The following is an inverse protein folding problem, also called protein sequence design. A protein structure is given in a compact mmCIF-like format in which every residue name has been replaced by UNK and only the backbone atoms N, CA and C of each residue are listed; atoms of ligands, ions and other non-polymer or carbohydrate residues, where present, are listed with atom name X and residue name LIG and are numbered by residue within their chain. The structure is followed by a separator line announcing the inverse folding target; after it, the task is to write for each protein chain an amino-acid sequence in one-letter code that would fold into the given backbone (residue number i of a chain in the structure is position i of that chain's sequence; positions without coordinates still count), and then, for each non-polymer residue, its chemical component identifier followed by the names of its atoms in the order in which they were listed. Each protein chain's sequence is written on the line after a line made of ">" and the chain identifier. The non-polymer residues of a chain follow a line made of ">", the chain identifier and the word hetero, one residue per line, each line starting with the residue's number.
data_IF_171733559777
#
_entry.id   IF_171733559777
#
_cell.length_a   1.000
_cell.length_b   1.000
_cell.length_c   1.000
_cell.angle_alpha   90.00
_cell.angle_beta   90.00
_cell.angle_gamma   90.00
#
_symmetry.space_group_name_H-M   'P 1'
#
loop_
_entity.id
_entity.type
_entity.pdbx_description
1 polymer ?
#
# COMPACT_ATOMS: atom_id res chain seq x y z
N UNK A 1 -1.02 -37.42 -28.53
CA UNK A 1 -0.24 -37.24 -27.91
C UNK A 1 0.33 -35.99 -27.81
N UNK A 2 -0.21 -35.34 -26.75
CA UNK A 2 0.37 -34.44 -26.64
C UNK A 2 1.36 -34.30 -25.89
N UNK A 3 2.53 -33.81 -26.36
CA UNK A 3 4.01 -33.79 -25.71
C UNK A 3 3.89 -32.68 -24.83
N UNK A 4 3.49 -32.48 -24.22
CA UNK A 4 3.60 -31.22 -23.07
C UNK A 4 5.18 -31.17 -22.65
N UNK A 5 5.63 -30.23 -23.56
CA UNK A 5 6.92 -29.40 -23.07
C UNK A 5 6.88 -28.76 -21.79
N UNK A 6 6.93 -29.41 -20.65
CA UNK A 6 7.21 -28.83 -19.33
C UNK A 6 8.30 -28.07 -19.59
N UNK A 7 8.24 -26.84 -20.04
CA UNK A 7 8.88 -25.44 -19.78
C UNK A 7 9.80 -25.74 -18.45
N UNK A 8 11.33 -25.88 -18.25
CA UNK A 8 11.97 -25.83 -16.98
C UNK A 8 11.61 -24.74 -16.66
N UNK A 9 10.95 -24.63 -15.81
CA UNK A 9 10.58 -23.30 -14.72
C UNK A 9 11.58 -23.30 -13.86
N UNK A 10 12.59 -22.28 -14.29
CA UNK A 10 13.93 -21.69 -13.43
C UNK A 10 13.81 -20.84 -12.70
N UNK A 11 13.50 -20.85 -10.93
CA UNK A 11 13.29 -20.80 -9.54
C UNK A 11 14.51 -19.81 -9.22
N UNK A 12 14.43 -18.62 -9.15
CA UNK A 12 15.47 -18.01 -8.51
C UNK A 12 15.54 -18.27 -6.92
N UNK A 13 16.63 -18.82 -6.45
CA UNK A 13 17.12 -18.88 -4.90
C UNK A 13 17.94 -19.05 -4.80
N UNK A 14 17.83 -17.81 -3.78
CA UNK A 14 19.32 -17.16 -3.02
C UNK A 14 19.34 -16.14 -3.83
N UNK A 15 21.04 -16.62 -3.93
CA UNK A 15 22.21 -15.93 -5.24
C UNK A 15 22.03 -16.69 -6.32
N UNK A 16 21.45 -17.67 -6.49
CA UNK A 16 21.70 -18.33 -7.69
C UNK A 16 20.05 -18.95 -8.07
N UNK A 17 19.89 -19.60 -9.77
CA UNK A 17 19.20 -19.97 -10.19
C UNK A 17 19.10 -21.19 -10.20
N UNK A 18 17.96 -21.75 -9.91
CA UNK A 18 17.80 -23.44 -10.00
C UNK A 18 16.17 -24.00 -10.46
N UNK A 19 16.40 -25.14 -11.24
CA UNK A 19 15.02 -25.74 -11.78
C UNK A 19 14.48 -26.33 -10.81
N UNK A 20 13.35 -25.67 -10.91
CA UNK A 20 12.06 -25.93 -10.12
C UNK A 20 12.15 -27.54 -9.85
N UNK A 21 12.17 -28.75 -10.85
CA UNK A 21 12.09 -30.00 -10.41
C UNK A 21 13.62 -30.42 -9.58
N UNK A 22 14.84 -29.48 -9.43
CA UNK A 22 15.86 -30.13 -8.54
C UNK A 22 15.78 -29.26 -7.23
N UNK A 23 14.54 -28.66 -6.71
CA UNK A 23 14.48 -28.12 -5.84
C UNK A 23 13.49 -29.18 -4.39
N UNK A 24 14.62 -29.68 -3.71
CA UNK A 24 14.08 -30.40 -2.59
C UNK A 24 13.20 -29.55 -1.64
N UNK A 25 13.40 -28.54 -1.45
CA UNK A 25 12.53 -27.48 -0.64
C UNK A 25 11.06 -26.59 -1.36
N UNK A 26 10.12 -26.57 -0.16
CA UNK A 26 9.18 -26.03 -0.49
C UNK A 26 9.19 -24.36 -1.14
N UNK A 27 8.85 -24.03 -2.28
CA UNK A 27 9.47 -23.16 -3.04
C UNK A 27 7.49 -22.87 -4.19
N UNK A 28 7.32 -21.61 -3.41
CA UNK A 28 5.95 -20.87 -4.63
C UNK A 28 6.53 -20.06 -5.55
N UNK A 29 6.10 -20.19 -6.94
CA UNK A 29 6.72 -19.16 -8.00
C UNK A 29 5.50 -18.49 -8.15
N UNK A 30 5.41 -17.32 -8.72
CA UNK A 30 3.91 -16.49 -9.23
C UNK A 30 4.85 -15.75 -10.18
N UNK A 31 4.37 -16.08 -11.65
CA UNK A 31 4.55 -15.55 -12.53
C UNK A 31 3.77 -14.19 -12.64
N UNK A 32 4.16 -12.95 -12.67
CA UNK A 32 3.68 -11.74 -12.53
C UNK A 32 3.30 -11.23 -13.92
N UNK A 33 3.78 -11.65 -14.93
CA UNK A 33 3.20 -11.35 -15.96
C UNK A 33 1.77 -11.13 -16.34
N UNK A 34 1.40 -13.10 -15.86
CA UNK A 34 -0.06 -13.01 -16.20
C UNK A 34 -1.04 -12.74 -15.13
N UNK A 35 -0.49 -12.29 -13.58
CA UNK A 35 -1.08 -11.47 -12.76
C UNK A 35 -1.09 -10.00 -13.42
N UNK A 36 -0.29 -9.40 -13.56
CA UNK A 36 -0.14 -7.78 -14.47
C UNK A 36 -1.26 -7.89 -15.13
N UNK A 37 -1.51 -8.60 -16.48
CA UNK A 37 -2.13 -8.61 -17.20
C UNK A 37 -3.81 -8.97 -16.83
N UNK A 38 -4.55 -9.46 -15.76
CA UNK A 38 -5.38 -9.88 -15.13
C UNK A 38 -6.10 -8.90 -14.58
N UNK A 39 -5.74 -8.22 -13.88
CA UNK A 39 -5.90 -7.44 -12.67
C UNK A 39 -5.07 -6.18 -12.78
N UNK A 40 -6.24 -5.25 -12.72
CA UNK A 40 -5.22 -4.08 -11.86
C UNK A 40 -4.77 -4.16 -10.33
N UNK A 41 -3.09 -3.74 -10.21
CA UNK A 41 -2.34 -3.68 -9.08
C UNK A 41 -2.16 -2.72 -8.46
N UNK A 42 -2.59 -1.97 -7.39
CA UNK A 42 -1.87 -0.86 -7.29
C UNK A 42 -0.46 -1.29 -6.29
N UNK A 43 -0.79 -2.41 -5.45
CA UNK A 43 0.23 -2.88 -4.07
C UNK A 43 0.81 -4.01 -4.64
N UNK A 44 2.05 -4.42 -4.85
CA UNK A 44 2.46 -5.76 -5.02
C UNK A 44 1.82 -6.91 -3.50
N UNK A 45 2.11 -6.46 -2.78
CA UNK A 45 1.57 -7.17 -1.51
C UNK A 45 0.05 -7.53 -1.37
N UNK A 46 -0.85 -6.65 -1.71
CA UNK A 46 -1.65 -6.59 -1.63
C UNK A 46 -2.49 -8.08 -3.31
N UNK A 47 -1.66 -7.46 -4.45
CA UNK A 47 -1.93 -7.98 -5.29
C UNK A 47 -1.11 -9.75 -5.36
N UNK A 48 -0.30 -10.29 -3.93
CA UNK A 48 -0.22 -11.52 -3.79
C UNK A 48 -1.27 -12.21 -3.33
N UNK A 49 -2.60 -11.88 -2.82
CA UNK A 49 -3.64 -12.58 -1.96
C UNK A 49 -4.13 -13.66 -3.04
N UNK A 50 -4.00 -14.84 -2.68
CA UNK A 50 -4.30 -16.03 -3.22
C UNK A 50 -3.34 -16.49 -4.27
N UNK A 51 -2.54 -16.24 -4.35
CA UNK A 51 -1.85 -16.45 -5.64
C UNK A 51 -0.56 -17.16 -5.46
N UNK A 52 -0.06 -17.36 -4.22
CA UNK A 52 1.13 -18.31 -3.55
C UNK A 52 -0.02 -19.44 -2.70
N UNK A 53 0.68 -20.72 -3.16
CA UNK A 53 -0.07 -21.54 -1.44
C UNK A 53 0.78 -21.47 -0.08
N UNK A 54 0.20 -21.48 0.96
CA UNK A 54 0.76 -21.47 1.96
C UNK A 54 1.28 -20.09 2.32
N UNK A 55 1.02 -18.78 1.61
CA UNK A 55 0.88 -17.41 1.87
C UNK A 55 -0.36 -16.53 2.58
N UNK A 56 -0.16 -16.43 3.71
CA UNK A 56 -1.59 -15.53 3.96
C UNK A 56 -1.39 -14.16 4.08
N UNK A 57 -2.36 -13.40 3.27
CA UNK A 57 -2.47 -11.80 2.44
C UNK A 57 -3.34 -11.17 3.21
N UNK A 58 -2.89 -9.95 4.35
CA UNK A 58 -4.19 -9.72 4.97
C UNK A 58 -4.05 -7.93 4.87
N UNK A 59 -5.34 -7.68 4.19
CA UNK A 59 -5.40 -6.03 4.37
C UNK A 59 -5.67 -5.40 5.23
N UNK A 60 -4.46 -4.66 6.32
CA UNK A 60 -5.28 -3.65 7.44
C UNK A 60 -6.15 -2.56 7.06
N UNK A 61 -5.30 -1.73 6.06
CA UNK A 61 -5.57 -0.73 6.12
C UNK A 61 -6.91 0.09 5.16
N UNK A 62 -7.87 -1.03 4.82
CA UNK A 62 -9.14 -0.71 4.18
C UNK A 62 -8.43 -0.43 3.01
N UNK A 63 -7.38 -0.68 2.28
CA UNK A 63 -7.35 -0.36 1.04
C UNK A 63 -7.08 1.15 0.00
N UNK A 64 -6.34 2.06 1.76
CA UNK A 64 -6.44 3.11 1.76
C UNK A 64 -5.35 3.66 0.54
N UNK A 65 -5.35 4.74 -0.49
CA UNK A 65 -4.46 4.86 -1.41
C UNK A 65 -2.81 5.28 -0.83
N UNK A 66 -1.65 4.93 -1.52
CA UNK A 66 -0.47 5.12 -0.63
C UNK A 66 -0.31 4.19 0.75
N UNK A 67 -1.44 3.44 1.08
CA UNK A 67 -1.20 2.70 2.28
C UNK A 67 -1.97 1.46 2.34
N UNK A 68 -2.22 1.12 1.06
CA UNK A 68 -2.61 -0.29 0.42
C UNK A 68 -2.00 -1.64 0.41
N UNK A 69 -1.12 -1.18 0.72
CA UNK A 69 0.10 -2.40 1.21
C UNK A 69 -0.61 -3.52 2.14
N UNK A 70 -0.53 -4.97 1.96
CA UNK A 70 -0.95 -6.26 2.68
C UNK A 70 0.34 -6.71 3.91
N UNK A 71 -0.63 -6.77 4.89
CA UNK A 71 0.66 -7.64 5.41
C UNK A 71 0.78 -9.34 5.47
N UNK A 72 1.55 -9.93 5.26
CA UNK A 72 2.05 -11.00 5.08
C UNK A 72 2.98 -12.01 6.13
N UNK A 73 2.26 -13.46 5.97
CA UNK A 73 2.66 -14.49 6.49
C UNK A 73 2.76 -15.88 5.51
N UNK A 74 4.31 -15.87 6.21
CA UNK A 74 4.30 -17.27 5.32
C UNK A 74 4.45 -18.44 6.35
N UNK A 75 3.30 -19.32 6.32
CA UNK A 75 3.16 -20.18 7.12
C UNK A 75 2.43 -20.53 8.54
N UNK A 76 1.83 -19.08 8.41
CA UNK A 76 1.11 -18.32 9.63
C UNK A 76 1.85 -17.63 10.51
N UNK A 77 1.86 -17.56 11.60
CA UNK A 77 2.70 -16.56 12.80
C UNK A 77 2.99 -17.34 13.61
N UNK A 78 4.41 -17.72 13.52
CA UNK A 78 5.57 -18.96 14.42
C UNK A 78 5.95 -17.95 15.38
N UNK A 79 5.97 -16.90 15.84
CA UNK A 79 6.42 -15.56 17.01
C UNK A 79 5.23 -14.52 17.33
N UNK A 80 5.35 -14.19 18.56
CA UNK A 80 4.85 -12.88 19.01
C UNK A 80 5.34 -11.61 18.50
N UNK A 81 6.48 -11.56 18.27
CA UNK A 81 7.23 -10.44 17.61
C UNK A 81 7.06 -9.99 15.99
N UNK A 82 8.52 -9.90 15.89
CA UNK A 82 7.68 -9.05 13.98
C UNK A 82 8.12 -10.88 13.71
N UNK A 83 6.49 -10.74 12.91
CA UNK A 83 6.66 -12.43 12.29
C UNK A 83 6.71 -12.05 10.58
N UNK A 84 7.08 -10.75 9.80
CA UNK A 84 7.37 -10.69 8.77
C UNK A 84 8.20 -11.70 8.12
N UNK A 85 8.00 -12.15 6.57
CA UNK A 85 8.87 -12.74 6.07
C UNK A 85 9.75 -11.79 5.23
N UNK A 86 11.14 -12.08 5.55
CA UNK A 86 12.33 -11.20 4.54
C UNK A 86 11.91 -11.30 2.99
N UNK A 87 12.09 -9.37 2.47
CA UNK A 87 11.43 -9.62 1.01
C UNK A 87 12.40 -9.01 0.74
N UNK A 88 13.50 -9.62 -0.29
CA UNK A 88 14.96 -9.32 -0.97
C UNK A 88 14.32 -9.61 -2.41
N UNK A 89 14.68 -7.71 -2.93
CA UNK A 89 14.43 -7.74 -4.13
C UNK A 89 15.75 -7.58 -4.94
N UNK A 90 16.28 -7.89 -5.98
CA UNK A 90 17.64 -8.22 -7.00
C UNK A 90 18.68 -9.02 -5.98
N UNK A 91 18.27 -9.28 -5.07
CA UNK A 91 19.37 -9.77 -4.36
C UNK A 91 19.87 -8.42 -2.70
N UNK A 92 18.42 -7.72 -2.90
CA UNK A 92 18.57 -6.42 -1.61
C UNK A 92 17.76 -6.86 -1.01
N UNK A 93 18.04 -6.68 0.08
CA UNK A 93 16.72 -6.47 0.93
C UNK A 93 15.93 -5.12 1.11
N UNK A 94 14.53 -5.48 0.83
CA UNK A 94 13.47 -4.40 0.59
C UNK A 94 12.05 -4.27 1.18
N UNK A 95 11.26 -3.40 0.43
CA UNK A 95 9.84 -3.32 0.85
C UNK A 95 9.32 -3.83 -0.81
N UNK A 96 8.38 -4.90 -0.70
CA UNK A 96 7.68 -4.51 -2.05
C UNK A 96 6.73 -4.18 -2.55
N UNK A 97 6.32 -2.83 -1.79
CA UNK A 97 5.26 -1.76 -1.76
C UNK A 97 6.17 -0.90 -2.85
N UNK A 98 7.46 -0.96 -2.78
CA UNK A 98 8.35 0.19 -3.29
C UNK A 98 8.91 -0.13 -4.65
N UNK A 99 8.04 -1.03 -5.19
CA UNK A 99 8.32 -1.70 -6.73
C UNK A 99 6.88 -1.29 -7.32
N UNK A 100 7.06 -0.87 -8.66
CA UNK A 100 5.88 -0.97 -9.51
C UNK A 100 5.40 -2.81 -10.00
N UNK A 101 5.10 -3.15 -9.52
CA UNK A 101 4.33 -4.35 -10.22
C UNK A 101 4.12 -4.48 -11.10
N UNK A 102 4.45 -4.62 -11.96
CA UNK A 102 4.46 -4.28 -14.21
C UNK A 102 6.13 -4.17 -14.04
N UNK A 103 6.76 -4.21 -12.84
CA UNK A 103 8.71 -4.19 -13.27
C UNK A 103 9.16 -5.57 -13.09
N UNK A 104 7.59 -5.83 -12.37
CA UNK A 104 8.31 -7.39 -11.67
C UNK A 104 8.17 -8.71 -12.47
N UNK A 105 9.21 -9.63 -12.65
CA UNK A 105 9.38 -10.83 -13.85
C UNK A 105 8.38 -12.32 -12.78
N UNK A 106 9.31 -12.44 -11.82
CA UNK A 106 8.49 -13.12 -10.88
C UNK A 106 8.67 -12.97 -9.57
N UNK A 107 8.09 -13.68 -8.88
CA UNK A 107 8.17 -13.68 -7.10
C UNK A 107 7.97 -15.13 -6.59
N UNK A 108 9.35 -16.11 -6.22
CA UNK A 108 9.49 -16.72 -5.06
C UNK A 108 9.20 -16.59 -3.80
N UNK A 109 8.62 -17.74 -3.33
CA UNK A 109 8.44 -17.76 -1.88
C UNK A 109 9.34 -18.64 -1.32
N UNK A 110 10.10 -18.70 -0.62
CA UNK A 110 11.21 -19.55 0.35
C UNK A 110 10.38 -20.03 1.49
N UNK A 111 9.76 -20.98 1.64
CA UNK A 111 8.98 -21.61 2.93
C UNK A 111 9.85 -22.39 4.09
N UNK A 112 10.52 -22.98 3.61
CA UNK A 112 11.57 -24.03 4.69
C UNK A 112 13.07 -23.26 5.16
N UNK A 113 13.30 -23.92 6.10
CA UNK A 113 14.71 -23.49 6.45
C UNK A 113 15.68 -24.12 5.69
N UNK A 114 15.99 -24.74 5.02
CA UNK A 114 16.70 -25.42 3.96
C UNK A 114 16.79 -24.45 2.71
N UNK A 115 15.75 -23.94 2.52
CA UNK A 115 16.05 -23.03 0.78
C UNK A 115 15.79 -21.45 1.48
N UNK A 116 15.65 -21.38 2.68
CA UNK A 116 16.16 -19.88 3.52
C UNK A 116 17.62 -19.54 4.17
N UNK A 117 18.14 -20.62 3.83
CA UNK A 117 19.22 -20.97 4.74
C UNK A 117 20.67 -19.93 4.93
N UNK A 118 20.86 -19.89 3.41
CA UNK A 118 21.70 -18.47 2.99
C UNK A 118 21.31 -17.31 3.37
N UNK A 119 20.07 -16.95 3.78
CA UNK A 119 19.63 -15.63 4.51
C UNK A 119 19.80 -15.63 6.02
N UNK A 120 19.81 -16.95 7.06
CA UNK A 120 20.49 -16.90 8.03
C UNK A 120 19.59 -16.22 9.34
N UNK A 121 19.41 -15.69 10.17
CA UNK A 121 18.02 -15.73 11.13
C UNK A 121 16.93 -14.69 10.94
N UNK A 122 17.59 -13.79 10.07
CA UNK A 122 16.21 -13.17 9.02
C UNK A 122 15.30 -13.98 8.18
N UNK A 123 15.61 -15.01 7.92
CA UNK A 123 14.38 -15.72 7.47
C UNK A 123 13.85 -16.73 7.98
N UNK A 124 13.58 -16.64 9.22
CA UNK A 124 13.07 -17.87 10.32
C UNK A 124 11.84 -17.73 9.90
N UNK A 125 11.06 -16.35 9.20
CA UNK A 125 9.91 -16.34 8.73
C UNK A 125 9.38 -16.80 7.19
N UNK A 126 10.10 -17.07 7.22
CA UNK A 126 10.22 -17.29 4.93
C UNK A 126 11.24 -15.86 4.28
N UNK A 127 11.21 -16.19 3.52
CA UNK A 127 11.74 -15.59 2.47
C UNK A 127 10.96 -15.16 1.05
N UNK A 128 10.87 -14.27 0.53
CA UNK A 128 10.06 -13.38 -0.68
C UNK A 128 11.13 -12.78 -1.54
N UNK A 129 11.55 -13.70 -2.36
CA UNK A 129 12.57 -13.17 -3.24
C UNK A 129 11.73 -12.78 -4.65
N UNK A 130 11.95 -11.38 -5.00
CA UNK A 130 11.76 -10.65 -6.03
C UNK A 130 12.33 -10.40 -6.86
N UNK A 131 12.18 -10.79 -7.95
CA UNK A 131 13.16 -10.68 -9.18
C UNK A 131 12.63 -9.65 -10.38
N UNK A 132 12.97 -8.60 -10.67
CA UNK A 132 12.30 -7.79 -11.76
C UNK A 132 13.03 -7.89 -13.15
N UNK A 133 12.10 -7.66 -14.28
CA UNK A 133 12.49 -7.54 -15.50
C UNK A 133 13.43 -7.00 -15.49
N UNK A 134 14.66 -7.62 -16.77
CA UNK A 134 15.33 -7.73 -17.32
C UNK A 134 15.70 -7.05 -18.66
N UNK A 135 16.78 -6.77 -19.50
CA UNK A 135 16.68 -7.04 -21.09
C UNK A 135 17.26 -8.13 -21.30
N UNK A 136 16.55 -8.37 -22.35
CA UNK A 136 17.16 -9.92 -23.21
C UNK A 136 17.66 -9.28 -24.90
N UNK A 137 18.43 -10.65 -25.17
CA UNK A 137 19.11 -10.13 -26.65
C UNK A 137 18.35 -9.71 -27.51
N UNK A 138 18.52 -9.37 -28.41
CA UNK A 138 17.48 -8.83 -29.27
C UNK A 138 17.45 -6.98 -29.83
N UNK A 139 16.50 -6.59 -30.55
CA UNK A 139 16.13 -5.19 -30.99
C UNK A 139 15.26 -4.46 -29.91
N UNK A 140 15.66 -3.07 -29.50
CA UNK A 140 15.04 -2.45 -28.40
C UNK A 140 13.84 -2.57 -28.44
N UNK A 141 12.77 -2.43 -27.70
CA UNK A 141 11.54 -2.96 -27.39
C UNK A 141 10.96 -1.76 -26.80
N UNK A 142 9.69 -0.92 -26.71
CA UNK A 142 8.96 -0.03 -26.01
C UNK A 142 7.55 -0.78 -26.17
N UNK A 143 7.37 -0.98 -24.80
CA UNK A 143 5.84 -1.16 -23.94
C UNK A 143 5.33 -0.14 -23.46
N UNK A 144 3.98 0.21 -23.64
CA UNK A 144 3.16 0.85 -22.49
C UNK A 144 1.88 0.35 -22.31
N UNK A 145 1.78 -0.11 -20.76
CA UNK A 145 0.82 -0.44 -20.19
C UNK A 145 0.50 0.82 -19.47
N UNK A 146 -1.66 0.87 -20.06
CA UNK A 146 -2.73 1.73 -18.91
C UNK A 146 -3.24 0.95 -18.99
N UNK A 147 -3.78 1.50 -17.17
CA UNK A 147 -5.32 0.91 -17.02
C UNK A 147 -6.23 2.27 -16.22
N UNK A 148 -7.44 2.85 -16.74
CA UNK A 148 -7.97 3.23 -15.85
C UNK A 148 -9.37 2.32 -14.57
N UNK A 149 -9.22 2.42 -13.44
CA UNK A 149 -10.47 1.58 -12.73
C UNK A 149 -11.12 2.71 -12.27
N UNK A 150 -12.23 2.22 -12.03
CA UNK A 150 -13.63 2.82 -11.27
C UNK A 150 -13.13 2.27 -9.69
N UNK A 151 -13.20 3.01 -8.52
CA UNK A 151 -13.58 2.56 -7.45
C UNK A 151 -14.85 2.82 -6.57
N UNK A 152 -15.57 2.22 -5.65
CA UNK A 152 -16.49 2.63 -5.53
C UNK A 152 -16.05 1.68 -4.46
N UNK A 153 -17.23 2.31 -2.90
CA UNK A 153 -17.07 1.25 -1.53
C UNK A 153 -17.70 0.23 -2.19
N UNK A 154 -17.38 -1.43 -1.81
CA UNK A 154 -17.56 -2.32 -2.10
C UNK A 154 -18.91 -2.45 -1.37
N UNK A 155 -19.30 -2.48 0.19
CA UNK A 155 -20.30 -2.49 0.97
C UNK A 155 -20.51 -1.47 1.09
N UNK A 156 -21.94 -1.53 1.56
CA UNK A 156 -22.85 -0.49 2.00
C UNK A 156 -23.10 -0.38 3.99
N UNK A 157 -23.03 -0.29 4.91
CA UNK A 157 -23.93 -1.04 5.83
C UNK A 157 -25.25 -0.37 6.08
N UNK A 158 -26.30 -1.25 6.03
CA UNK A 158 -27.69 -0.77 6.37
C UNK A 158 -28.19 0.43 7.44
N UNK A 159 -28.32 1.47 7.14
CA UNK A 159 -28.06 2.80 8.26
C UNK A 159 -29.55 3.15 7.93
N UNK A 160 -30.35 3.41 9.03
CA UNK A 160 -31.31 4.45 9.11
C UNK A 160 -31.09 5.59 8.61
N UNK A 161 -31.67 5.91 7.54
CA UNK A 161 -31.26 7.25 6.56
C UNK A 161 -32.72 8.55 6.73
N UNK A 162 -33.86 7.86 7.25
CA UNK A 162 -34.81 8.67 7.77
C UNK A 162 -34.83 8.93 8.74
N UNK A 163 -34.52 10.51 9.26
CA UNK A 163 -34.28 10.53 10.79
C UNK A 163 -35.90 10.66 11.53
N UNK A 164 -36.84 10.76 10.80
CA UNK A 164 -38.49 10.55 11.31
C UNK A 164 -38.26 8.86 12.17
N UNK A 165 -38.11 8.47 11.30
CA UNK A 165 -38.00 6.74 11.68
C UNK A 165 -36.81 6.35 12.39
N UNK A 166 -35.66 7.28 12.27
CA UNK A 166 -34.27 7.18 13.40
C UNK A 166 -34.91 7.56 14.85
N UNK A 167 -35.81 8.17 15.12
CA UNK A 167 -36.08 8.90 16.41
C UNK A 167 -37.63 7.82 16.87
N UNK A 168 -38.52 7.12 16.00
CA UNK A 168 -39.59 6.07 16.39
C UNK A 168 -38.03 5.32 17.29
N UNK A 169 -37.28 4.30 15.98
CA UNK A 169 -36.59 3.65 16.83
C UNK A 169 -35.22 3.94 18.07
N UNK A 170 -34.95 4.71 17.59
CA UNK A 170 -34.53 5.66 19.43
C UNK A 170 -35.41 5.41 20.13
N UNK A 171 -36.59 5.80 20.67
CA UNK A 171 -37.56 5.98 21.10
C UNK A 171 -38.09 4.67 21.80
N UNK A 172 -37.67 3.29 20.87
CA UNK A 172 -38.31 1.86 20.97
C UNK A 172 -36.98 1.50 22.09
N UNK A 173 -36.08 1.83 21.77
CA UNK A 173 -35.01 1.10 22.19
C UNK A 173 -34.56 1.72 23.78
N UNK A 174 -34.96 2.96 23.98
CA UNK A 174 -34.82 3.41 25.06
C UNK A 174 -36.10 3.23 26.40
N UNK A 175 -37.26 3.20 25.35
CA UNK A 175 -38.13 2.22 26.09
C UNK A 175 -37.52 1.32 26.46
N UNK A 176 -37.34 -0.02 25.82
CA UNK A 176 -37.33 -1.53 25.98
C UNK A 176 -36.35 -1.18 27.09
N UNK A 177 -35.17 -0.27 27.43
CA UNK A 177 -34.27 -0.33 28.95
C UNK A 177 -35.04 0.27 29.62
N UNK A 178 -36.45 0.41 29.61
CA UNK A 178 -37.08 1.27 30.98
C UNK A 178 -36.29 2.70 31.26
N UNK A 179 -35.93 3.77 30.10
CA UNK A 179 -35.80 4.83 30.04
C UNK A 179 -36.96 5.72 29.15
N UNK A 180 -36.90 6.70 29.34
CA UNK A 180 -38.06 7.61 28.82
C UNK A 180 -38.11 8.34 27.63
N UNK A 181 -38.66 8.17 26.45
CA UNK A 181 -38.50 7.99 25.12
C UNK A 181 -38.25 9.43 24.61
N UNK A 182 -36.78 10.21 24.26
CA UNK A 182 -36.59 11.61 24.45
C UNK A 182 -37.53 12.45 23.14
N UNK A 183 -37.83 11.62 22.18
CA UNK A 183 -38.70 12.34 20.86
C UNK A 183 -39.98 12.26 21.45
N UNK A 184 -40.39 13.20 21.27
CA UNK A 184 -42.16 13.48 21.04
C UNK A 184 -42.92 12.92 19.68
N UNK A 185 -43.78 12.75 19.94
CA UNK A 185 -45.07 12.13 18.73
C UNK A 185 -45.07 13.23 17.52
N UNK A 186 -45.11 14.78 18.43
CA UNK A 186 -45.06 15.77 17.41
C UNK A 186 -44.37 16.31 16.81
N UNK A 187 -42.75 15.73 17.19
CA UNK A 187 -41.44 16.42 16.97
C UNK A 187 -41.47 15.16 15.71
N UNK A 188 -41.69 13.78 15.65
CA UNK A 188 -41.93 12.79 14.60
C UNK A 188 -42.72 13.23 13.27
N UNK A 189 -43.73 13.79 13.89
CA UNK A 189 -44.92 14.03 12.63
C UNK A 189 -44.27 14.99 11.83
N UNK A 190 -43.99 15.66 12.35
CA UNK A 190 -42.91 17.03 12.63
C UNK A 190 -42.02 16.86 10.85
N UNK A 191 -41.21 16.10 11.56
CA UNK A 191 -39.77 15.54 10.51
C UNK A 191 -40.34 14.68 9.64
N UNK A 192 -41.43 13.53 9.59
CA UNK A 192 -41.80 12.87 8.69
C UNK A 192 -42.77 13.99 7.53
N UNK A 193 -44.01 14.83 8.16
CA UNK A 193 -44.50 16.10 7.13
C UNK A 193 -43.28 16.74 6.69
N UNK A 194 -42.54 16.99 6.85
CA UNK A 194 -41.38 17.95 6.09
C UNK A 194 -40.63 16.90 5.15
N UNK A 195 -40.39 15.93 5.34
CA UNK A 195 -39.63 15.12 4.14
C UNK A 195 -38.41 16.08 4.01
N UNK A 196 -38.54 15.79 2.42
CA UNK A 196 -37.26 16.38 1.72
C UNK A 196 -37.15 17.84 1.41
N UNK A 197 -38.39 18.78 1.73
CA UNK A 197 -38.86 19.96 1.53
C UNK A 197 -37.72 20.97 1.79
N UNK A 198 -36.96 20.52 2.76
CA UNK A 198 -35.68 21.80 3.23
C UNK A 198 -34.49 20.64 4.07
N UNK A 199 -33.85 19.93 3.06
CA UNK A 199 -32.70 19.33 3.42
C UNK A 199 -31.32 20.17 4.54
N UNK A 200 -31.35 21.05 4.73
CA UNK A 200 -31.06 21.70 5.85
C UNK A 200 -31.27 21.84 7.29
N UNK A 201 -32.99 22.40 7.02
CA UNK A 201 -33.48 22.53 8.36
C UNK A 201 -34.47 21.15 8.80
N UNK A 202 -34.80 20.29 7.89
CA UNK A 202 -34.83 18.89 7.93
C UNK A 202 -34.84 17.96 7.46
N UNK A 203 -32.85 17.72 7.64
CA UNK A 203 -32.09 16.71 7.07
C UNK A 203 -32.65 15.32 7.28
N UNK A 204 -32.20 14.65 6.00
CA UNK A 204 -32.48 12.97 6.31
C UNK A 204 -31.11 12.47 5.36
N UNK A 205 -30.05 12.95 6.39
CA UNK A 205 -28.90 11.86 5.74
C UNK A 205 -28.57 10.95 5.62
N UNK A 206 -27.85 10.50 4.44
CA UNK A 206 -27.31 9.40 4.24
C UNK A 206 -25.95 10.01 4.34
N UNK A 207 -25.03 9.24 5.65
CA UNK A 207 -23.76 9.57 5.99
C UNK A 207 -22.44 8.62 5.00
N UNK A 208 -22.86 7.97 4.46
CA UNK A 208 -22.16 7.23 3.38
C UNK A 208 -22.05 7.60 2.45
N UNK A 209 -23.64 8.13 1.58
CA UNK A 209 -23.51 9.14 0.11
C UNK A 209 -22.65 10.31 0.85
N UNK A 210 -22.43 11.10 1.84
CA UNK A 210 -21.61 11.85 1.90
C UNK A 210 -19.99 11.83 2.04
N UNK A 211 -19.80 10.48 2.88
CA UNK A 211 -18.30 10.50 2.80
C UNK A 211 -18.02 9.59 1.84
N UNK A 212 -18.54 8.64 1.10
CA UNK A 212 -17.77 8.12 -0.09
C UNK A 212 -18.25 8.79 -1.48
N UNK A 213 -16.93 8.69 -2.22
CA UNK A 213 -17.58 9.36 -3.88
C UNK A 213 -16.93 8.11 -4.44
N UNK A 214 -17.30 7.98 -5.87
CA UNK A 214 -16.31 7.35 -7.11
C UNK A 214 -15.11 7.86 -7.50
N UNK A 215 -14.39 7.15 -7.04
CA UNK A 215 -12.47 7.57 -7.70
C UNK A 215 -12.22 6.87 -9.24
N UNK A 216 -11.47 7.53 -10.06
CA UNK A 216 -11.14 7.10 -11.15
C UNK A 216 -9.36 7.04 -10.85
N UNK A 217 -9.18 6.12 -10.75
CA UNK A 217 -7.72 5.06 -10.57
C UNK A 217 -7.05 5.03 -11.81
N UNK A 218 -5.60 5.59 -12.06
CA UNK A 218 -5.09 5.89 -13.29
C UNK A 218 -3.73 4.89 -12.87
N UNK A 219 -3.21 4.73 -14.23
CA UNK A 219 -1.89 3.67 -13.60
C UNK A 219 -1.41 3.79 -15.32
N UNK A 220 -0.33 4.49 -15.64
CA UNK A 220 0.54 4.39 -16.84
C UNK A 220 2.22 4.37 -16.76
N UNK A 221 2.68 2.99 -17.40
CA UNK A 221 3.69 2.49 -17.20
C UNK A 221 4.49 2.31 -18.65
N UNK A 222 5.47 3.10 -19.38
CA UNK A 222 6.18 2.76 -20.04
C UNK A 222 7.20 2.23 -20.06
N UNK A 223 8.04 1.32 -20.98
CA UNK A 223 9.34 0.37 -20.38
C UNK A 223 9.59 0.21 -21.76
N UNK A 224 11.01 0.22 -21.57
CA UNK A 224 12.08 0.00 -22.99
C UNK A 224 12.87 -1.03 -22.15
N UNK A 225 12.98 -2.31 -22.98
CA UNK A 225 13.78 -3.50 -23.04
C UNK A 225 14.74 -3.72 -24.46
N UNK A 226 16.16 -3.98 -24.46
CA UNK A 226 16.75 -4.38 -25.36
C UNK A 226 18.40 -5.13 -24.69
N UNK A 227 18.90 -5.23 -25.79
CA UNK A 227 20.25 -5.98 -25.57
C UNK A 227 20.86 -6.33 -26.80
N UNK A 228 21.88 -6.46 -26.56
CA UNK A 228 22.95 -6.92 -27.68
C UNK A 228 23.69 -8.49 -27.06
N UNK A 229 24.69 -9.38 -27.22
CA UNK A 229 25.37 -10.39 -26.73
C UNK A 229 25.67 -9.96 -25.29
N UNK A 230 26.66 -8.08 -25.66
CA UNK A 230 27.33 -8.07 -23.97
C UNK A 230 26.43 -6.88 -23.44
N UNK A 231 25.57 -6.28 -23.55
CA UNK A 231 25.01 -5.15 -23.01
C UNK A 231 23.15 -5.91 -22.99
N UNK A 232 22.83 -5.66 -21.37
CA UNK A 232 20.93 -6.20 -21.53
C UNK A 232 20.77 -4.79 -21.06
N UNK A 233 19.60 -4.10 -20.99
CA UNK A 233 18.88 -3.31 -20.47
C UNK A 233 17.28 -3.07 -20.08
N UNK A 234 16.79 -2.86 -19.11
CA UNK A 234 14.96 -2.52 -18.33
C UNK A 234 15.44 -1.20 -18.29
N UNK A 235 14.62 -0.64 -18.71
CA UNK A 235 14.56 1.06 -18.43
C UNK A 235 12.99 0.54 -18.47
N UNK A 236 12.23 1.76 -17.34
CA UNK A 236 10.84 1.55 -17.17
C UNK A 236 10.18 3.16 -16.20
N UNK A 237 9.46 3.67 -16.78
CA UNK A 237 9.07 4.73 -15.90
C UNK A 237 7.21 4.60 -15.48
N UNK A 238 6.34 4.78 -14.37
CA UNK A 238 5.51 4.76 -14.10
C UNK A 238 4.90 6.22 -13.06
N UNK A 239 3.72 6.34 -13.69
CA UNK A 239 2.78 7.52 -13.27
C UNK A 239 1.41 7.04 -12.44
N UNK A 240 1.36 6.33 -11.43
CA UNK A 240 -0.10 6.26 -10.75
C UNK A 240 -0.58 7.63 -9.82
N UNK A 241 -2.01 7.31 -10.22
CA UNK A 241 -2.80 8.16 -9.93
C UNK A 241 -4.28 7.42 -9.28
N UNK A 242 -4.15 7.63 -7.92
CA UNK A 242 -5.46 7.45 -7.11
C UNK A 242 -5.91 7.86 -6.11
N UNK A 243 -6.97 8.99 -6.55
CA UNK A 243 -8.02 10.15 -5.45
C UNK A 243 -8.52 9.48 -4.50
N UNK A 244 -8.27 7.82 -4.76
CA UNK A 244 -9.23 7.73 -3.53
C UNK A 244 -10.83 7.56 -3.35
N UNK A 245 -11.57 7.13 -2.88
CA UNK A 245 -12.71 6.83 -2.63
C UNK A 245 -13.57 8.06 -1.87
N UNK A 246 -12.53 8.46 -0.55
CA UNK A 246 -13.21 9.74 0.65
C UNK A 246 -12.66 11.40 -0.11
N UNK A 247 -12.83 12.15 0.21
CA UNK A 247 -12.41 13.11 0.23
C UNK A 247 -10.73 13.19 1.10
N UNK A 248 -9.90 14.24 0.39
CA UNK A 248 -8.15 14.16 1.33
C UNK A 248 -7.75 12.98 1.58
N UNK A 249 -8.35 11.44 0.30
CA UNK A 249 -7.50 10.66 0.69
C UNK A 249 -6.25 10.43 -0.77
N UNK A 250 -6.29 11.31 -1.29
CA UNK A 250 -5.61 11.25 -2.49
C UNK A 250 -4.20 10.65 -2.55
N UNK A 251 -3.73 9.78 -3.48
CA UNK A 251 -2.29 9.29 -4.01
C UNK A 251 -1.73 9.37 -5.11
N UNK A 252 -0.64 9.89 -5.38
CA UNK A 252 0.01 10.42 -6.15
C UNK A 252 1.24 9.83 -6.66
N UNK A 253 2.18 8.77 -7.37
CA UNK A 253 3.25 8.15 -7.64
C UNK A 253 4.17 7.97 -8.67
N UNK A 254 4.83 8.85 -8.59
CA UNK A 254 5.96 8.53 -10.28
C UNK A 254 7.17 7.76 -9.59
N UNK A 255 7.15 6.65 -10.33
CA UNK A 255 8.40 6.02 -10.37
C UNK A 255 9.32 5.86 -11.44
N UNK A 256 10.84 5.34 -11.61
CA UNK A 256 11.53 4.81 -12.38
C UNK A 256 12.29 3.19 -11.73
N UNK A 257 12.99 2.61 -13.05
CA UNK A 257 13.42 1.99 -12.69
C UNK A 257 14.89 1.41 -13.34
N UNK A 258 16.10 1.41 -13.84
CA UNK A 258 16.98 0.72 -14.64
C UNK A 258 17.69 -0.28 -14.62
N UNK A 259 17.51 -1.54 -15.33
CA UNK A 259 18.70 -2.45 -15.17
C UNK A 259 19.33 -2.79 -15.94
N UNK A 260 20.63 -2.36 -15.85
CA UNK A 260 21.77 -2.59 -16.86
C UNK A 260 22.78 -3.80 -16.65
N UNK A 261 22.88 -4.65 -17.31
CA UNK A 261 24.13 -5.72 -17.15
C UNK A 261 24.79 -5.64 -18.58
N UNK A 262 26.14 -5.55 -18.19
CA UNK A 262 27.16 -5.40 -19.11
C UNK A 262 28.57 -6.17 -19.57
N UNK A 263 28.70 -7.07 -20.31
CA UNK A 263 29.90 -7.88 -20.03
C UNK A 263 31.19 -7.42 -20.91
N UNK A 264 32.35 -6.92 -19.85
CA UNK A 264 32.90 -5.84 -20.56
C UNK A 264 34.31 -7.21 -20.79
N UNK A 265 33.71 -8.01 -20.61
CA UNK A 265 34.70 -9.33 -21.17
C UNK A 265 34.10 -10.47 -20.70
N UNK A 266 34.77 -11.47 -21.56
CA UNK A 266 33.99 -12.83 -20.75
C UNK A 266 34.00 -13.27 -19.54
N UNK A 267 35.21 -12.96 -18.61
CA UNK A 267 35.45 -13.55 -17.73
C UNK A 267 34.79 -12.42 -16.68
N UNK A 268 34.55 -10.99 -16.96
CA UNK A 268 33.65 -9.67 -16.36
C UNK A 268 32.63 -9.18 -17.04
N UNK A 269 31.58 -8.93 -15.59
CA UNK A 269 30.55 -8.61 -16.38
C UNK A 269 30.20 -7.27 -14.94
N UNK A 270 29.43 -6.32 -15.30
CA UNK A 270 29.77 -5.11 -14.27
C UNK A 270 27.62 -4.80 -14.59
N UNK A 271 27.30 -4.36 -13.17
CA UNK A 271 25.63 -4.09 -13.76
C UNK A 271 25.09 -3.18 -12.61
N UNK A 272 24.21 -2.24 -13.02
CA UNK A 272 23.09 -2.17 -11.88
C UNK A 272 21.86 -1.96 -12.26
N UNK A 273 21.24 -2.37 -10.75
CA UNK A 273 19.97 -2.20 -10.40
C UNK A 273 19.56 -0.69 -9.82
N UNK A 274 18.64 0.09 -10.04
CA UNK A 274 18.56 1.21 -9.59
C UNK A 274 16.80 1.44 -10.28
N UNK A 275 16.36 2.24 -8.74
CA UNK A 275 14.61 2.18 -8.70
C UNK A 275 14.68 3.30 -7.62
N UNK A 276 13.21 3.87 -7.99
CA UNK A 276 13.02 5.34 -6.74
C UNK A 276 11.81 5.45 -7.55
N UNK A 277 11.05 6.06 -6.15
CA UNK A 277 9.97 7.17 -6.66
C UNK A 277 10.04 7.98 -5.63
N UNK A 278 8.70 9.32 -5.76
CA UNK A 278 7.94 9.91 -5.87
C UNK A 278 6.31 9.67 -5.12
N UNK A 279 6.43 10.01 -4.05
CA UNK A 279 4.96 9.60 -3.54
C UNK A 279 4.17 10.76 -3.02
N UNK A 280 3.17 10.98 -3.16
CA UNK A 280 2.45 12.01 -2.63
C UNK A 280 1.21 11.96 -2.02
N UNK A 281 1.22 11.57 -0.62
CA UNK A 281 -0.43 11.07 -0.27
C UNK A 281 -1.43 12.21 0.73
N UNK A 282 -2.40 12.41 0.68
CA UNK A 282 -3.11 13.39 0.74
C UNK A 282 -3.34 13.15 2.33
N UNK A 283 -3.21 14.14 3.47
CA UNK A 283 -3.59 13.75 4.92
C UNK A 283 -5.13 14.20 4.90
N UNK A 284 -5.72 13.60 4.82
CA UNK A 284 -7.12 13.51 5.83
C UNK A 284 -7.65 13.36 7.16
N UNK A 285 -8.29 12.78 7.90
CA UNK A 285 -8.92 12.53 9.28
C UNK A 285 -7.89 10.93 9.40
N UNK A 286 -7.87 10.30 8.46
CA UNK A 286 -7.25 8.95 8.50
C UNK A 286 -5.88 8.87 9.01
N UNK A 287 -5.32 9.71 9.30
CA UNK A 287 -4.18 9.64 9.74
C UNK A 287 -3.92 9.79 11.06
N UNK A 288 -4.95 9.81 11.99
CA UNK A 288 -4.51 9.27 13.65
C UNK A 288 -4.76 7.43 13.53
N UNK A 289 -3.41 7.73 14.36
CA UNK A 289 -2.98 5.97 14.40
C UNK A 289 -4.21 5.20 14.86
N UNK A 290 -4.92 4.40 14.53
CA UNK A 290 -6.16 3.02 14.61
C UNK A 290 -7.79 3.83 14.46
N UNK A 291 -7.30 4.92 13.04
CA UNK A 291 -8.77 5.97 12.77
C UNK A 291 -9.42 4.99 12.09
N UNK A 292 -9.58 4.27 11.50
CA UNK A 292 -9.67 3.04 10.37
C UNK A 292 -11.03 2.57 11.21
N UNK A 293 -11.18 2.18 12.21
CA UNK A 293 -12.16 1.54 12.98
C UNK A 293 -13.25 3.27 13.95
N UNK A 294 -12.06 4.04 14.38
CA UNK A 294 -13.32 5.42 14.61
C UNK A 294 -14.06 6.25 13.33
N UNK A 295 -13.52 5.99 12.08
CA UNK A 295 -14.27 6.54 10.93
C UNK A 295 -15.71 5.87 10.94
N UNK A 296 -16.01 4.32 11.43
CA UNK A 296 -16.83 3.68 10.62
C UNK A 296 -17.79 3.75 12.32
N UNK A 297 -16.85 3.93 13.54
CA UNK A 297 -18.05 4.09 14.46
C UNK A 297 -18.43 5.53 14.48
N UNK A 298 -17.91 6.65 13.77
CA UNK A 298 -18.14 7.93 13.74
C UNK A 298 -19.26 7.87 12.76
N UNK A 299 -19.53 7.20 11.39
CA UNK A 299 -20.09 6.86 10.41
C UNK A 299 -21.67 6.11 10.79
N UNK A 300 -21.32 5.10 12.04
CA UNK A 300 -22.61 4.87 12.64
C UNK A 300 -23.48 5.25 13.66
N UNK A 301 -22.89 5.99 14.44
CA UNK A 301 -23.18 6.65 15.22
C UNK A 301 -23.69 8.51 15.23
N UNK A 302 -23.57 8.46 14.04
CA UNK A 302 -23.92 9.95 13.17
C UNK A 302 -26.02 9.93 12.95
N UNK A 303 -26.04 10.57 13.62
CA UNK A 303 -27.81 10.76 12.90
C UNK A 303 -28.03 11.61 12.03
N UNK A 304 -28.97 10.87 11.16
CA UNK A 304 -29.51 11.34 9.94
C UNK A 304 -29.47 12.36 10.10
N UNK A 305 -30.42 12.97 11.36
CA UNK A 305 -31.38 14.51 11.69
C UNK A 305 -30.29 15.86 11.80
N UNK A 306 -28.74 15.66 11.21
CA UNK A 306 -27.75 16.31 10.66
C UNK A 306 -27.70 16.30 9.10
N UNK A 307 -27.47 17.98 9.19
CA UNK A 307 -26.86 18.47 7.67
C UNK A 307 -25.49 18.02 7.44
N UNK A 308 -24.99 17.86 6.45
CA UNK A 308 -23.86 17.15 5.95
C UNK A 308 -23.23 18.53 5.87
N UNK A 309 -23.50 19.60 5.24
CA UNK A 309 -23.10 20.78 4.85
C UNK A 309 -24.01 21.94 3.97
N UNK A 310 -24.44 22.86 4.63
CA UNK A 310 -24.88 23.76 3.73
C UNK A 310 -24.29 24.20 3.02
N UNK A 311 -25.40 25.05 1.94
CA UNK A 311 -25.12 25.48 0.58
C UNK A 311 -23.86 26.47 0.76
N UNK A 312 -24.32 27.37 1.80
CA UNK A 312 -22.81 28.14 1.91
C UNK A 312 -21.72 27.69 3.18
N UNK A 313 -21.48 26.21 2.95
CA UNK A 313 -20.22 25.92 3.46
C UNK A 313 -20.18 25.79 4.65
N UNK A 314 -21.37 26.24 5.73
CA UNK A 314 -21.68 25.81 6.88
C UNK A 314 -21.17 24.27 7.62
N UNK A 315 -20.72 23.74 8.22
CA UNK A 315 -21.24 21.92 8.56
C UNK A 315 -22.44 22.11 9.67
N UNK A 316 -22.99 20.92 9.03
CA UNK A 316 -24.33 21.05 10.05
C UNK A 316 -24.03 20.04 11.31
N UNK A 317 -24.46 20.46 12.55
CA UNK A 317 -24.17 19.85 13.65
C UNK A 317 -25.92 19.26 13.76
N UNK A 318 -26.24 18.69 15.45
CA UNK A 318 -28.02 18.33 15.16
C UNK A 318 -28.53 19.38 15.12
N UNK A 319 -29.63 18.87 14.48
CA UNK A 319 -31.09 20.08 14.66
C UNK A 319 -32.08 19.74 15.80
N UNK A 320 -32.05 18.75 16.48
CA UNK A 320 -32.40 18.76 17.42
C UNK A 320 -31.80 18.38 18.44
N UNK A 321 -32.03 18.99 19.96
CA UNK A 321 -31.31 19.25 21.12
C UNK A 321 -31.76 18.05 21.66
N UNK A 322 -32.93 16.86 21.66
CA UNK A 322 -32.75 15.95 21.89
C UNK A 322 -32.13 14.91 20.96
N UNK A 323 -31.13 14.93 20.37
CA UNK A 323 -30.37 13.45 19.93
C UNK A 323 -29.13 13.92 20.60
N UNK A 324 -28.32 12.62 21.03
CA UNK A 324 -27.29 12.51 21.85
C UNK A 324 -26.01 13.91 21.32
N UNK A 325 -25.52 14.22 22.49
CA UNK A 325 -24.38 14.94 22.58
C UNK A 325 -22.95 14.75 21.54
N UNK A 326 -23.02 13.59 21.60
CA UNK A 326 -22.25 12.89 20.91
C UNK A 326 -22.49 12.87 19.60
N UNK A 327 -23.08 12.55 18.95
CA UNK A 327 -23.89 12.49 17.76
C UNK A 327 -23.56 13.74 17.18
N UNK A 328 -23.66 15.48 17.59
CA UNK A 328 -23.40 16.74 17.21
C UNK A 328 -21.90 17.15 17.10
N UNK A 329 -21.23 15.97 17.54
CA UNK A 329 -19.74 16.57 16.65
C UNK A 329 -19.00 15.37 15.93
N UNK A 330 -20.00 14.70 15.03
CA UNK A 330 -19.32 13.79 14.40
C UNK A 330 -19.82 13.80 13.07
N UNK A 331 -19.73 15.05 12.78
CA UNK A 331 -19.84 15.13 11.46
C UNK A 331 -18.82 15.30 10.84
N UNK A 332 -19.10 14.13 9.30
CA UNK A 332 -17.64 13.22 8.55
C UNK A 332 -17.06 13.98 7.67
N UNK A 333 -18.26 14.75 7.43
CA UNK A 333 -17.72 15.97 5.98
C UNK A 333 -16.61 16.58 6.67
N UNK A 334 -16.78 17.80 8.25
CA UNK A 334 -15.98 18.39 8.91
C UNK A 334 -14.75 17.56 9.04
N UNK A 335 -15.05 16.23 9.59
CA UNK A 335 -13.68 16.07 10.24
C UNK A 335 -12.55 15.58 8.95
N UNK A 336 -13.27 14.98 8.06
CA UNK A 336 -12.49 14.82 6.43
C UNK A 336 -11.83 16.32 5.83
N UNK A 337 -12.36 17.40 6.34
CA UNK A 337 -11.67 18.59 6.16
C UNK A 337 -11.21 19.44 7.57
N UNK A 338 -10.71 18.81 8.41
CA UNK A 338 -10.21 19.05 9.74
C UNK A 338 -8.89 18.85 9.41
N UNK A 339 -7.94 18.38 8.66
CA UNK A 339 -6.68 18.70 8.48
C UNK A 339 -6.21 18.84 7.21
N UNK A 340 -5.56 20.33 7.16
CA UNK A 340 -4.80 20.16 5.62
C UNK A 340 -3.54 19.76 5.83
N UNK A 341 -3.12 19.11 4.66
CA UNK A 341 -1.57 18.77 4.25
C UNK A 341 -1.27 17.43 3.68
N UNK A 342 0.03 16.97 3.51
CA UNK A 342 0.46 16.05 2.69
C UNK A 342 1.70 15.23 3.29
N UNK A 343 1.74 13.98 2.84
CA UNK A 343 3.05 13.29 3.15
C UNK A 343 3.77 12.78 1.49
N UNK A 344 4.84 13.69 1.63
CA UNK A 344 6.22 13.32 0.70
C UNK A 344 7.16 12.19 0.91
N UNK A 345 6.98 11.12 0.23
CA UNK A 345 7.73 10.20 -0.04
C UNK A 345 8.75 10.37 -0.85
N UNK A 346 9.86 10.58 -0.93
CA UNK A 346 11.12 9.99 -1.92
C UNK A 346 12.31 9.00 -1.39
N UNK A 347 11.92 7.78 -2.66
CA UNK A 347 12.73 6.42 -2.16
C UNK A 347 13.69 6.60 -3.25
N UNK A 348 14.87 5.98 -3.18
CA UNK A 348 16.27 5.42 -4.23
C UNK A 348 16.82 4.32 -3.83
N UNK A 349 16.75 3.37 -4.54
CA UNK A 349 17.50 2.15 -4.01
C UNK A 349 18.73 1.73 -5.69
N UNK A 350 19.97 2.01 -5.11
CA UNK A 350 21.01 1.78 -6.50
C UNK A 350 22.01 0.29 -5.77
N UNK A 351 21.93 -0.14 -6.93
CA UNK A 351 22.51 -1.50 -6.74
C UNK A 351 23.63 -1.46 -7.69
N UNK A 352 25.15 -1.42 -7.36
CA UNK A 352 26.05 -1.46 -8.64
C UNK A 352 26.56 -3.12 -7.85
N UNK A 353 26.99 -3.91 -8.48
CA UNK A 353 27.72 -5.09 -8.64
C UNK A 353 28.67 -5.23 -9.81
N UNK A 354 29.76 -6.50 -9.38
CA UNK A 354 30.37 -6.48 -10.61
C UNK A 354 30.99 -8.06 -10.02
N UNK A 355 30.95 -8.81 -11.27
CA UNK A 355 30.87 -10.25 -11.31
C UNK A 355 32.15 -10.53 -12.44
N UNK A 356 33.17 -11.55 -12.05
CA UNK A 356 34.51 -12.10 -11.82
C UNK A 356 34.52 -13.96 -11.81
N UNK A 357 34.10 -14.41 -13.46
CA UNK A 357 34.61 -15.74 -14.02
C UNK A 357 36.05 -15.84 -14.24
N UNK A 358 37.16 -16.53 -13.26
CA UNK A 358 38.00 -16.34 -13.67
C UNK A 358 38.35 -17.75 -14.74
N UNK A 359 37.88 -18.44 -14.38
CA UNK A 359 37.71 -19.94 -15.22
C UNK A 359 36.35 -20.84 -14.53
N UNK A 360 35.50 -21.76 -15.86
CA UNK A 360 34.80 -22.31 -15.75
C UNK A 360 34.21 -22.59 -14.44
N UNK A 361 33.40 -22.47 -14.18
CA UNK A 361 32.32 -23.15 -12.45
C UNK A 361 32.71 -21.86 -11.76
N UNK A 362 33.94 -21.31 -11.61
CA UNK A 362 33.84 -19.83 -10.45
C UNK A 362 33.46 -18.87 -10.68
N UNK A 363 32.68 -18.14 -9.97
CA UNK A 363 32.06 -17.18 -9.56
C UNK A 363 32.17 -16.70 -8.88
N UNK A 364 32.85 -15.28 -8.46
CA UNK A 364 33.21 -14.18 -7.39
C UNK A 364 32.25 -13.21 -7.56
N UNK A 365 31.54 -12.20 -7.14
CA UNK A 365 30.39 -11.25 -7.25
C UNK A 365 31.24 -10.19 -5.64
N UNK A 366 31.11 -9.09 -6.24
CA UNK A 366 30.98 -8.05 -5.06
C UNK A 366 29.50 -7.06 -5.56
N UNK A 367 29.33 -6.90 -4.45
CA UNK A 367 28.03 -5.69 -4.53
C UNK A 367 27.97 -4.45 -3.68
N UNK A 368 27.60 -3.78 -4.06
CA UNK A 368 27.23 -2.05 -3.06
C UNK A 368 26.02 -1.45 -3.45
N UNK A 369 25.22 -1.80 -2.40
CA UNK A 369 24.07 -0.61 -2.69
C UNK A 369 23.57 0.26 -1.50
N UNK A 370 23.12 2.15 -2.12
CA UNK A 370 23.15 2.66 -1.91
C UNK A 370 21.40 2.60 -1.70
N UNK A 371 20.71 2.56 0.06
CA UNK A 371 19.34 3.12 -0.44
C UNK A 371 18.99 4.31 0.53
N UNK A 372 18.40 4.60 -0.21
CA UNK A 372 18.02 6.22 0.52
C UNK A 372 16.42 6.43 0.73
N UNK A 373 15.82 7.09 1.96
CA UNK A 373 14.34 7.33 1.75
C UNK A 373 14.41 8.55 2.43
N UNK A 374 13.48 9.79 1.72
CA UNK A 374 13.08 10.67 2.62
C UNK A 374 11.83 10.59 2.95
N UNK A 375 11.11 11.21 4.21
CA UNK A 375 9.74 11.40 4.13
C UNK A 375 9.52 12.62 4.71
N UNK A 376 8.56 13.26 4.04
CA UNK A 376 8.52 14.74 4.48
C UNK A 376 6.75 14.93 4.17
N UNK A 377 6.32 14.89 5.95
CA UNK A 377 5.16 15.49 6.28
C UNK A 377 4.60 16.82 6.72
N UNK A 378 3.64 17.30 6.04
CA UNK A 378 3.36 18.94 6.17
C UNK A 378 1.91 18.64 6.69
N UNK A 379 1.67 19.15 7.83
CA UNK A 379 0.44 19.14 8.46
C UNK A 379 -0.23 20.42 9.12
N UNK A 380 -1.46 20.86 8.80
CA UNK A 380 -2.70 21.86 9.78
C UNK A 380 -3.72 21.26 10.09
N UNK A 381 -3.79 21.60 11.00
CA UNK A 381 -5.54 21.97 11.92
C UNK A 381 -6.14 22.41 11.16
N UNK A 382 -7.37 22.38 10.92
CA UNK A 382 -8.32 23.32 10.10
C UNK A 382 -9.70 23.12 11.42
N UNK A 383 -9.97 24.27 11.87
CA UNK A 383 -11.14 24.38 13.00
C UNK A 383 -12.08 24.95 12.28
N UNK A 384 -13.64 24.01 12.06
CA UNK A 384 -14.73 24.29 11.98
C UNK A 384 -16.09 24.72 12.83
N UNK A 385 -16.53 25.81 13.01
CA UNK A 385 -17.85 25.96 13.35
C UNK A 385 -18.90 24.36 12.76
N UNK A 386 -19.32 24.27 14.40
CA UNK A 386 -20.59 23.23 13.86
C UNK A 386 -22.01 23.86 14.12
N UNK A 387 -22.69 24.03 13.10
CA UNK A 387 -23.95 24.83 13.63
C UNK A 387 -25.28 23.91 13.97
N UNK A 388 -26.20 24.54 14.59
CA UNK A 388 -27.51 24.09 14.46
C UNK A 388 -28.28 24.90 13.71
N UNK A 389 -28.38 24.39 12.07
CA UNK A 389 -29.30 25.17 10.98
C UNK A 389 -30.26 25.15 11.13
N UNK A 390 -31.27 24.52 12.04
CA UNK A 390 -32.61 24.64 12.10
C UNK A 390 -32.78 26.48 13.29
N UNK A 391 -32.25 26.32 13.95
CA UNK A 391 -32.09 27.55 14.65
C UNK A 391 -31.12 28.46 14.57
N UNK A 392 -30.22 28.44 13.05
CA UNK A 392 -29.38 29.22 13.32
C UNK A 392 -28.14 29.72 14.18
N UNK A 393 -27.72 28.70 15.19
CA UNK A 393 -27.08 29.05 15.78
C UNK A 393 -25.69 28.26 15.90
N UNK A 394 -23.97 28.55 16.82
CA UNK A 394 -23.33 28.27 16.47
C UNK A 394 -23.43 26.80 17.63
N UNK A 395 -23.69 25.35 17.72
CA UNK A 395 -23.38 24.76 18.32
C UNK A 395 -21.83 24.64 18.99
N UNK A 396 -20.80 24.21 17.48
CA UNK A 396 -19.82 24.21 18.30
C UNK A 396 -18.85 24.89 17.73
N UNK A 397 -17.95 25.94 18.54
CA UNK A 397 -16.97 27.03 18.16
C UNK A 397 -16.24 25.79 17.35
N UNK A 398 -15.31 26.45 16.67
CA UNK A 398 -14.38 25.68 16.08
C UNK A 398 -13.17 26.77 16.28
N UNK A 399 -12.54 26.22 17.87
CA UNK A 399 -11.79 26.83 18.43
C UNK A 399 -10.24 25.98 18.63
N UNK A 400 -9.58 26.62 18.11
CA UNK A 400 -8.17 25.82 18.52
C UNK A 400 -6.97 26.94 17.94
N UNK A 401 -5.65 26.48 18.20
CA UNK A 401 -4.32 26.75 17.95
C UNK A 401 -4.38 26.50 16.75
N UNK A 402 -4.27 27.05 15.38
CA UNK A 402 -3.62 26.46 14.52
C UNK A 402 -2.43 26.37 14.05
N UNK A 403 -1.25 24.91 14.53
CA UNK A 403 -0.53 24.78 14.56
C UNK A 403 -0.16 23.61 13.55
N UNK A 404 0.76 24.42 12.46
CA UNK A 404 1.61 24.05 11.32
C UNK A 404 2.29 22.99 12.25
N UNK A 405 2.72 21.77 11.28
CA UNK A 405 3.27 20.82 11.90
C UNK A 405 4.08 20.59 10.59
N UNK A 406 5.62 20.63 10.91
CA UNK A 406 6.60 19.87 9.56
C UNK A 406 7.16 18.29 10.49
N UNK A 407 7.61 17.24 9.05
CA UNK A 407 7.76 16.73 10.42
C UNK A 407 8.79 16.02 8.80
N UNK A 408 10.02 15.90 9.21
CA UNK A 408 11.35 15.19 8.10
C UNK A 408 11.84 13.84 8.25
N UNK A 409 12.18 12.93 7.99
CA UNK A 409 12.67 11.53 8.04
C UNK A 409 13.16 11.39 7.28
N UNK A 410 14.60 10.96 7.49
CA UNK A 410 15.59 10.46 6.85
C UNK A 410 16.28 9.28 6.98
N UNK A 411 16.49 8.24 5.91
CA UNK A 411 16.60 6.96 6.55
C UNK A 411 18.14 6.72 4.97
N UNK A 412 19.22 6.24 5.73
CA UNK A 412 20.20 5.63 4.82
C UNK A 412 20.71 4.49 4.89
N UNK A 413 21.04 3.66 4.03
CA UNK A 413 21.18 2.18 4.37
C UNK A 413 22.28 1.77 3.03
N UNK A 414 23.54 1.73 3.77
CA UNK A 414 24.47 0.67 2.52
C UNK A 414 24.73 -0.39 2.95
N UNK A 415 24.16 -1.19 1.96
CA UNK A 415 24.74 -2.59 2.22
C UNK A 415 25.78 -2.95 1.38
N UNK A 416 26.98 -3.73 1.49
CA UNK A 416 27.82 -4.24 0.65
C UNK A 416 27.24 -5.96 0.90
N UNK A 417 28.07 -6.84 -0.25
CA UNK A 417 27.92 -7.89 -0.17
C UNK A 417 29.20 -9.16 -1.05
N UNK A 418 29.75 -9.51 -0.81
CA UNK A 418 30.96 -10.37 -1.64
C UNK A 418 30.51 -12.35 -1.28
N UNK A 419 30.33 -12.56 -2.71
CA UNK A 419 29.90 -13.95 -2.94
C UNK A 419 30.84 -14.76 -3.71
N UNK A 420 31.28 -15.92 -3.16
CA UNK A 420 32.05 -16.66 -4.30
C UNK A 420 31.67 -17.84 -4.37
N UNK A 421 31.04 -18.66 -5.60
CA UNK A 421 30.40 -19.70 -5.92
C UNK A 421 31.30 -20.56 -6.44
N UNK A 422 31.13 -21.62 -6.55
CA UNK A 422 31.72 -22.50 -7.59
C UNK A 422 30.97 -23.65 -7.57
N UNK A 423 30.58 -24.20 -9.10
CA UNK A 423 29.70 -25.16 -9.72
C UNK A 423 30.43 -25.94 -10.65
N UNK A 424 30.48 -26.89 -10.38
CA UNK A 424 31.00 -28.17 -11.11
C UNK A 424 30.20 -29.56 -11.20
N UNK A 425 30.38 -30.10 -12.48
CA UNK A 425 29.26 -31.50 -12.75
C UNK A 425 30.81 -32.45 -13.15
N UNK A 426 30.45 -33.85 -11.67
CA UNK A 426 31.11 -35.16 -11.98
C UNK A 426 30.05 -35.74 -11.79
N UNK A 427 30.57 -36.30 -13.47
CA UNK A 427 29.39 -37.53 -13.33
C UNK A 427 28.16 -37.25 -14.00
N UNK A 428 27.04 -37.66 -12.86
CA UNK A 428 25.95 -37.34 -12.44
C UNK A 428 25.50 -36.50 -11.73
N UNK A 429 26.72 -36.13 -11.07
CA UNK A 429 26.49 -35.13 -9.31
C UNK A 429 26.61 -33.74 -9.85
N UNK A 430 25.55 -32.99 -9.80
CA UNK A 430 26.31 -31.10 -9.57
C UNK A 430 26.50 -30.78 -8.13
N UNK A 431 27.43 -30.26 -8.22
CA UNK A 431 28.12 -30.04 -6.97
C UNK A 431 28.05 -28.50 -6.79
N UNK A 432 27.22 -27.74 -5.99
CA UNK A 432 27.28 -26.32 -6.01
C UNK A 432 27.56 -25.96 -4.46
N UNK A 433 28.86 -24.87 -3.76
CA UNK A 433 29.84 -24.66 -3.07
C UNK A 433 29.43 -22.95 -3.53
N UNK A 434 29.26 -22.43 -1.96
CA UNK A 434 28.73 -21.37 -2.03
C UNK A 434 29.40 -20.49 -0.29
N UNK A 435 30.30 -19.58 -0.89
CA UNK A 435 30.81 -18.76 0.28
C UNK A 435 30.75 -17.10 0.21
N UNK A 436 29.48 -16.55 1.33
CA UNK A 436 29.24 -15.28 1.03
C UNK A 436 29.72 -14.26 2.32
N UNK A 437 29.73 -13.13 2.42
CA UNK A 437 29.26 -12.22 3.72
C UNK A 437 29.04 -11.32 2.84
N UNK A 438 28.51 -10.60 4.17
CA UNK A 438 27.41 -9.03 4.12
C UNK A 438 27.68 -7.74 5.40
N UNK A 439 27.84 -6.73 4.82
CA UNK A 439 27.83 -6.05 5.65
C UNK A 439 26.68 -4.75 5.52
N UNK A 440 26.24 -4.33 6.69
CA UNK A 440 25.16 -3.40 6.03
C UNK A 440 25.29 -2.15 7.47
N UNK A 441 24.99 -0.86 6.93
CA UNK A 441 25.88 0.56 7.76
C UNK A 441 23.94 1.20 7.71
N UNK A 442 22.87 1.39 9.11
CA UNK A 442 21.97 2.18 8.67
C UNK A 442 21.96 3.49 9.50
N UNK A 443 21.72 4.38 8.95
CA UNK A 443 21.18 5.51 9.65
C UNK A 443 19.83 6.21 9.35
N UNK A 444 19.48 6.44 10.72
CA UNK A 444 17.73 7.18 10.70
C UNK A 444 18.59 8.81 11.16
N UNK A 445 17.69 9.64 10.89
CA UNK A 445 17.43 10.80 11.09
C UNK A 445 16.02 11.53 11.62
N UNK A 446 15.66 12.26 12.01
CA UNK A 446 14.27 13.09 12.23
C UNK A 446 14.36 14.27 12.55
N UNK A 447 13.20 14.64 11.82
CA UNK A 447 13.22 16.46 12.70
C UNK A 447 12.07 16.74 12.53
N UNK A 448 11.38 17.32 13.47
CA UNK A 448 9.94 18.27 13.66
C UNK A 448 9.87 19.37 14.02
N UNK A 449 9.15 20.38 13.67
CA UNK A 449 8.97 21.51 13.85
C UNK A 449 7.73 21.91 13.72
N UNK A 450 7.11 23.15 14.65
CA UNK A 450 5.53 23.54 14.80
C UNK A 450 5.65 25.33 15.35
N UNK A 451 4.75 25.14 15.10
CA UNK A 451 4.67 26.80 14.95
C UNK A 451 2.68 26.93 15.23
#
# INVERSE_FOLDING_TARGET
>A
KDDAQQLDEIVVVGYGTQKKVNMTGAVSSVDMSKMVDSRPITSLSAGLSGMAAGVSVTQGSGGRPGNDGATIRVRGQGTLNNSDPLVVIDGVPGSMNDINPQDVESISVLKDAASSAIYGSRAANGVILITTRKGKTGGSRISYNGYVTMQQVAHRMDLVTNYADYMELFNEGERNSNLPAPFSQEKIDEWRAAGNSDPVKYPNSDWQDAAFKTGWLQNHTISITGGSDKIHYFISGNYLKNPGIMENSGYDRYSARVNLDAEVKEWFTIGVNAYGYRGKEDLGLIQTEGTGSLFYTHLQATTPGMCFQAPDGRYGGVNNPEDDAQSGTNNILRKLNSTKGNRTTNKMVSRFYAQIRPFKGLTIEGSYTYDFQNRYRYEQPVFHDIWNLYSNTVQTAGTGKTKVTNHDEKWVRNHMDGIIRYETDIDRLNIQATVGGSQEAYRYNWFQASK
#
